data_IF_300762688653
#
_entry.id   IF_300762688653
#
_cell.length_a   1.000
_cell.length_b   1.000
_cell.length_c   1.000
_cell.angle_alpha   90.00
_cell.angle_beta   90.00
_cell.angle_gamma   90.00
#
_symmetry.space_group_name_H-M   'P 1'
#
loop_
_entity.id
_entity.type
_entity.pdbx_description
1 polymer ?
#
# COMPACT_ATOMS: atom_id res chain seq x y z
N UNK A 1 58.71 -6.85 2.28
CA UNK A 1 58.71 -8.73 3.02
C UNK A 1 59.36 -9.43 1.92
N UNK A 2 60.85 -9.78 2.88
CA UNK A 2 61.60 -10.85 2.24
C UNK A 2 61.31 -12.81 2.47
N UNK A 3 61.63 -13.16 1.12
CA UNK A 3 60.88 -14.59 0.57
C UNK A 3 60.86 -14.98 1.96
N UNK A 4 61.95 -15.09 3.05
CA UNK A 4 61.30 -16.07 3.66
C UNK A 4 60.63 -15.60 5.00
N UNK A 5 59.89 -14.42 5.29
CA UNK A 5 59.10 -14.35 6.49
C UNK A 5 57.77 -14.45 5.30
N UNK A 6 57.68 -14.52 4.10
CA UNK A 6 56.32 -14.98 3.78
C UNK A 6 56.18 -16.52 3.62
N UNK A 7 57.46 -16.99 3.67
CA UNK A 7 57.27 -18.62 3.61
C UNK A 7 57.10 -18.95 4.89
N UNK A 8 57.46 -18.38 6.44
CA UNK A 8 57.36 -19.13 7.72
C UNK A 8 55.76 -18.99 8.14
N UNK A 9 55.02 -17.15 7.69
CA UNK A 9 53.79 -17.31 7.55
C UNK A 9 52.69 -18.22 6.80
N UNK A 10 53.32 -18.65 5.89
CA UNK A 10 52.67 -19.64 5.18
C UNK A 10 52.86 -20.89 5.70
N UNK A 11 53.58 -21.69 6.44
CA UNK A 11 54.35 -22.73 7.11
C UNK A 11 53.16 -22.76 8.17
N UNK A 12 53.23 -21.33 8.95
CA UNK A 12 52.49 -21.58 10.26
C UNK A 12 50.80 -21.24 10.09
N UNK A 13 50.66 -21.02 8.95
CA UNK A 13 49.01 -20.88 8.71
C UNK A 13 48.43 -21.73 7.24
N UNK A 14 49.69 -22.90 7.05
CA UNK A 14 48.95 -23.92 6.07
C UNK A 14 47.72 -24.93 6.70
N UNK A 15 47.87 -25.03 7.87
CA UNK A 15 47.04 -26.33 8.34
C UNK A 15 45.64 -26.05 8.74
N UNK A 16 45.10 -24.52 8.42
CA UNK A 16 43.79 -23.53 8.43
C UNK A 16 43.15 -23.51 6.89
N UNK A 17 44.07 -24.76 5.90
CA UNK A 17 43.94 -24.61 4.33
C UNK A 17 42.24 -25.18 4.36
N UNK A 18 41.47 -24.75 3.75
CA UNK A 18 39.75 -25.15 3.63
C UNK A 18 39.65 -26.48 3.23
N UNK A 19 40.79 -26.99 3.44
CA UNK A 19 40.77 -28.71 3.15
C UNK A 19 40.85 -29.17 4.45
N UNK A 20 40.81 -28.97 5.07
CA UNK A 20 40.94 -29.58 6.45
C UNK A 20 39.96 -28.57 7.34
N UNK A 21 39.23 -27.61 6.71
CA UNK A 21 38.13 -27.08 7.22
C UNK A 21 37.38 -28.03 8.73
N UNK A 22 36.82 -29.39 7.88
CA UNK A 22 36.03 -30.52 8.36
C UNK A 22 36.65 -30.53 9.65
N UNK A 23 37.54 -31.24 9.88
CA UNK A 23 38.83 -31.76 10.80
C UNK A 23 38.77 -30.51 11.81
N UNK A 24 38.64 -29.71 11.69
CA UNK A 24 39.63 -28.81 12.05
C UNK A 24 38.24 -28.13 13.28
N UNK A 25 36.89 -28.09 12.32
CA UNK A 25 35.82 -28.28 13.03
C UNK A 25 35.62 -29.13 14.28
N UNK A 26 35.62 -30.41 13.82
CA UNK A 26 35.34 -31.53 14.79
C UNK A 26 36.93 -31.39 15.73
N UNK A 27 37.61 -30.76 15.61
CA UNK A 27 38.81 -30.69 17.03
C UNK A 27 37.99 -29.47 17.77
N UNK A 28 37.91 -28.43 17.10
CA UNK A 28 36.83 -27.10 17.93
C UNK A 28 35.96 -27.72 18.93
N UNK A 29 35.07 -28.44 17.96
CA UNK A 29 34.05 -28.75 18.86
C UNK A 29 33.98 -29.86 19.99
N UNK A 30 35.47 -30.40 19.71
CA UNK A 30 36.00 -31.47 21.26
C UNK A 30 36.42 -30.65 21.80
N UNK A 31 36.96 -29.62 21.43
CA UNK A 31 37.68 -28.20 22.54
C UNK A 31 36.77 -27.83 23.23
N UNK A 32 36.02 -27.45 22.88
CA UNK A 32 34.77 -26.67 23.54
C UNK A 32 33.95 -27.50 24.72
N UNK A 33 34.11 -28.86 24.27
CA UNK A 33 33.52 -30.24 25.16
C UNK A 33 34.48 -30.11 26.40
N UNK A 34 35.69 -30.57 26.00
CA UNK A 34 36.74 -31.23 26.77
C UNK A 34 38.11 -30.25 26.31
N UNK A 35 38.42 -29.20 26.80
CA UNK A 35 40.18 -28.34 26.10
C UNK A 35 40.97 -29.77 26.64
N UNK A 36 41.35 -30.20 27.63
CA UNK A 36 42.15 -31.01 28.03
C UNK A 36 42.16 -32.66 27.00
N UNK A 37 40.98 -32.87 26.43
CA UNK A 37 41.07 -33.64 25.06
C UNK A 37 42.08 -33.39 23.94
N UNK A 38 42.60 -32.46 23.84
CA UNK A 38 43.12 -31.62 22.49
C UNK A 38 44.58 -31.33 22.63
N UNK A 39 45.25 -31.70 21.69
CA UNK A 39 46.91 -31.20 21.78
C UNK A 39 47.00 -29.92 22.46
N UNK A 40 47.99 -29.57 22.98
CA UNK A 40 48.62 -28.87 23.56
C UNK A 40 49.00 -27.43 22.49
N UNK A 41 49.16 -27.44 21.28
CA UNK A 41 49.28 -26.83 20.25
C UNK A 41 47.89 -26.17 19.82
N UNK A 42 46.80 -26.81 19.36
CA UNK A 42 45.90 -26.21 19.27
C UNK A 42 44.93 -25.54 20.76
N UNK A 43 44.96 -26.23 21.69
CA UNK A 43 44.50 -25.42 22.74
C UNK A 43 44.93 -24.13 22.36
N UNK A 44 46.01 -23.73 22.65
CA UNK A 44 46.77 -22.30 22.94
C UNK A 44 46.53 -21.70 21.45
N UNK A 45 45.94 -22.30 20.39
CA UNK A 45 46.00 -21.84 19.26
C UNK A 45 44.30 -21.45 19.36
N UNK A 46 43.69 -22.10 19.90
CA UNK A 46 41.93 -21.63 20.35
C UNK A 46 41.81 -21.00 21.59
N UNK A 47 42.37 -20.50 22.44
CA UNK A 47 42.44 -19.86 23.52
C UNK A 47 43.09 -18.58 23.01
N UNK A 48 43.68 -18.26 21.88
CA UNK A 48 44.16 -17.39 21.41
C UNK A 48 42.62 -16.64 20.62
N UNK A 49 41.73 -17.37 20.03
CA UNK A 49 40.87 -16.88 19.61
C UNK A 49 39.34 -16.39 20.07
N UNK A 50 39.70 -16.44 21.74
CA UNK A 50 38.26 -16.50 22.55
C UNK A 50 38.16 -14.39 22.32
N UNK A 51 38.45 -13.92 21.68
CA UNK A 51 37.58 -12.56 21.70
C UNK A 51 35.69 -12.56 21.07
N UNK A 52 35.57 -13.95 21.47
CA UNK A 52 33.85 -14.01 20.95
C UNK A 52 33.29 -15.21 21.42
N UNK A 53 33.30 -15.22 22.70
CA UNK A 53 32.62 -16.72 23.30
C UNK A 53 31.46 -17.48 23.22
N UNK A 54 31.38 -18.10 21.83
CA UNK A 54 29.89 -18.58 21.22
C UNK A 54 30.11 -19.51 21.51
N UNK A 55 29.28 -20.29 22.89
CA UNK A 55 29.24 -21.21 23.49
C UNK A 55 28.47 -22.16 22.12
N UNK A 56 28.76 -23.43 22.11
CA UNK A 56 28.20 -24.62 21.24
C UNK A 56 26.33 -23.94 21.32
N UNK A 57 26.15 -23.81 19.93
CA UNK A 57 24.49 -23.58 19.64
C UNK A 57 24.15 -25.08 19.75
N UNK A 58 23.07 -25.08 20.53
CA UNK A 58 22.47 -26.42 19.94
C UNK A 58 21.73 -26.57 18.67
N UNK A 59 21.55 -27.67 18.05
CA UNK A 59 21.49 -27.58 16.48
C UNK A 59 19.87 -26.68 16.40
N UNK A 60 19.25 -25.95 15.22
CA UNK A 60 18.58 -25.03 15.15
C UNK A 60 17.08 -25.40 15.28
N UNK A 61 17.33 -27.08 15.20
CA UNK A 61 15.86 -27.85 14.81
C UNK A 61 15.52 -28.22 16.69
N UNK A 62 16.39 -28.16 17.22
CA UNK A 62 16.30 -29.05 18.72
C UNK A 62 15.70 -27.79 18.99
N UNK A 63 15.30 -26.87 18.98
CA UNK A 63 14.42 -25.70 19.55
C UNK A 63 13.36 -26.03 19.79
N UNK A 64 12.50 -25.42 21.00
CA UNK A 64 10.76 -25.82 21.68
C UNK A 64 10.43 -24.80 21.06
N UNK A 65 11.07 -23.70 20.75
CA UNK A 65 10.34 -22.56 19.88
C UNK A 65 10.61 -22.78 18.72
N UNK A 66 11.20 -23.32 17.66
CA UNK A 66 10.83 -23.88 16.16
C UNK A 66 9.27 -24.27 15.53
N UNK A 67 8.96 -23.57 14.38
CA UNK A 67 9.53 -22.08 13.94
C UNK A 67 8.91 -21.43 14.75
N UNK A 68 10.10 -19.80 14.91
CA UNK A 68 10.00 -18.80 15.72
C UNK A 68 8.76 -18.04 14.76
N UNK A 69 7.44 -17.57 15.40
CA UNK A 69 6.67 -16.70 14.95
C UNK A 69 6.49 -15.77 15.39
N UNK A 70 7.28 -14.72 14.47
CA UNK A 70 7.31 -13.09 14.77
C UNK A 70 5.73 -12.52 14.78
N UNK A 71 5.94 -12.14 16.04
CA UNK A 71 4.26 -11.52 16.70
C UNK A 71 4.48 -10.15 16.36
N UNK A 72 5.15 -9.74 15.06
CA UNK A 72 5.25 -8.07 15.21
C UNK A 72 4.08 -7.62 14.59
N UNK A 73 3.59 -6.15 14.75
CA UNK A 73 2.54 -5.69 13.69
C UNK A 73 2.68 -6.05 12.43
N UNK A 74 3.82 -5.56 11.84
CA UNK A 74 4.06 -5.50 10.15
C UNK A 74 4.22 -6.70 9.58
N UNK A 75 4.57 -7.96 10.44
CA UNK A 75 4.09 -9.19 9.49
C UNK A 75 3.19 -9.76 9.86
N UNK A 76 2.42 -9.30 11.38
CA UNK A 76 0.79 -9.88 11.18
C UNK A 76 0.20 -9.10 9.98
N UNK A 77 0.36 -8.07 9.46
CA UNK A 77 -0.27 -7.36 8.77
C UNK A 77 0.06 -8.04 7.32
N UNK A 78 0.75 -8.56 6.63
CA UNK A 78 1.26 -9.53 5.87
C UNK A 78 1.10 -10.44 5.61
N UNK A 79 1.04 -11.30 6.23
CA UNK A 79 0.63 -12.78 6.56
C UNK A 79 -0.41 -13.26 6.79
N UNK A 80 -1.77 -11.88 6.42
CA UNK A 80 -3.18 -12.48 6.62
C UNK A 80 -3.95 -12.83 7.66
N UNK A 81 -3.18 -12.79 9.05
CA UNK A 81 -3.41 -13.60 10.51
C UNK A 81 -3.89 -12.32 11.61
N UNK A 82 -5.19 -11.95 10.95
CA UNK A 82 -6.25 -11.16 10.83
C UNK A 82 -6.36 -10.74 13.04
N UNK A 83 -6.67 -11.99 13.40
CA UNK A 83 -6.97 -12.19 14.95
C UNK A 83 -5.76 -11.97 15.81
N UNK A 84 -4.85 -11.96 15.11
CA UNK A 84 -3.55 -11.60 16.39
C UNK A 84 -3.12 -9.64 15.83
N UNK A 85 -3.82 -9.44 14.74
CA UNK A 85 -2.94 -8.24 14.36
C UNK A 85 -4.13 -7.52 15.48
N UNK A 86 -5.46 -7.73 15.39
CA UNK A 86 -6.53 -6.93 16.26
C UNK A 86 -5.94 -6.95 17.58
N UNK A 87 -5.70 -8.01 18.45
CA UNK A 87 -5.12 -8.20 19.62
C UNK A 87 -3.63 -6.86 19.84
N UNK A 88 -2.99 -6.75 18.77
CA UNK A 88 -2.16 -5.85 19.04
C UNK A 88 -2.18 -4.79 18.48
N UNK A 89 -3.48 -4.25 17.84
CA UNK A 89 -3.56 -3.17 17.44
C UNK A 89 -4.63 -2.49 18.64
N UNK A 90 -5.54 -3.31 18.99
CA UNK A 90 -6.60 -2.73 20.08
C UNK A 90 -6.24 -2.09 21.19
N UNK A 91 -5.24 -2.00 21.64
CA UNK A 91 -4.76 -0.89 22.89
C UNK A 91 -4.36 -0.17 22.45
N UNK A 92 -3.30 -0.41 21.14
CA UNK A 92 -3.24 1.22 20.60
C UNK A 92 -3.80 1.99 20.02
N UNK A 93 -4.99 1.72 19.30
CA UNK A 93 -6.16 2.29 19.05
C UNK A 93 -6.72 3.12 19.97
N UNK A 94 -7.38 2.14 21.09
CA UNK A 94 -7.67 3.06 22.27
C UNK A 94 -7.16 4.17 22.79
N UNK A 95 -5.71 3.70 22.77
CA UNK A 95 -5.23 5.01 23.35
C UNK A 95 -4.81 5.90 22.64
N UNK A 96 -4.52 5.90 21.34
CA UNK A 96 -4.79 6.95 20.22
C UNK A 96 -5.64 7.54 19.94
N UNK A 97 -6.89 7.35 20.54
CA UNK A 97 -8.37 7.30 20.06
C UNK A 97 -8.39 8.29 21.75
N UNK A 98 -7.86 7.69 22.50
CA UNK A 98 -7.90 8.64 23.91
C UNK A 98 -6.90 9.83 24.05
N UNK A 99 -6.03 10.00 23.22
CA UNK A 99 -4.91 10.68 23.14
C UNK A 99 -5.21 11.88 22.31
N UNK A 100 -6.02 11.30 21.02
CA UNK A 100 -6.69 12.43 19.85
C UNK A 100 -7.67 13.17 20.60
N UNK A 101 -8.55 12.91 21.74
CA UNK A 101 -9.75 13.64 21.87
C UNK A 101 -8.90 15.19 21.91
N UNK A 102 -9.89 16.45 21.41
CA UNK A 102 -8.93 17.67 21.61
C UNK A 102 -9.74 17.86 23.01
N UNK A 103 -9.61 18.94 24.33
CA UNK A 103 -10.91 19.51 24.78
C UNK A 103 -11.58 20.40 23.90
N UNK A 104 -12.51 19.16 23.90
CA UNK A 104 -14.10 19.75 23.51
C UNK A 104 -14.88 20.51 24.27
N UNK A 105 -14.63 21.84 24.34
CA UNK A 105 -15.56 22.63 25.68
C UNK A 105 -17.28 21.90 25.21
N UNK A 106 -17.88 21.74 26.44
CA UNK A 106 -19.48 21.06 25.79
C UNK A 106 -19.51 20.55 24.90
N UNK A 107 -19.93 19.41 23.99
CA UNK A 107 -19.96 19.18 23.28
C UNK A 107 -21.51 19.72 23.03
N UNK A 108 -21.94 19.95 21.63
CA UNK A 108 -22.86 20.34 21.43
C UNK A 108 -24.13 19.29 20.93
N UNK A 109 -25.50 19.49 21.39
CA UNK A 109 -26.14 18.47 20.94
C UNK A 109 -26.20 17.19 20.60
N UNK A 110 -26.79 16.13 19.96
CA UNK A 110 -26.22 15.19 18.94
C UNK A 110 -26.69 16.21 17.73
N UNK A 111 -26.24 16.45 16.38
CA UNK A 111 -26.47 17.16 15.55
C UNK A 111 -27.67 16.29 15.28
N UNK A 112 -29.09 16.58 14.90
CA UNK A 112 -30.07 16.38 14.17
C UNK A 112 -29.45 15.65 12.62
N UNK A 113 -30.08 14.56 12.62
CA UNK A 113 -29.89 13.60 11.58
C UNK A 113 -29.89 14.70 10.21
N UNK A 114 -29.94 14.16 8.58
CA UNK A 114 -29.91 15.43 7.88
C UNK A 114 -31.24 15.38 7.69
N UNK A 115 -31.97 16.59 7.63
CA UNK A 115 -33.14 17.02 7.45
C UNK A 115 -33.89 15.85 5.94
N UNK A 116 -35.19 15.89 6.48
CA UNK A 116 -35.93 15.50 5.28
C UNK A 116 -35.79 16.59 4.05
N UNK A 117 -35.45 17.31 3.73
CA UNK A 117 -35.17 18.13 2.68
C UNK A 117 -33.54 18.15 2.48
N UNK A 118 -33.01 17.79 2.72
CA UNK A 118 -31.62 17.81 2.38
C UNK A 118 -31.92 16.39 1.91
N UNK A 119 -32.22 15.17 2.17
CA UNK A 119 -32.08 13.83 1.63
C UNK A 119 -32.70 14.07 0.45
N UNK A 120 -33.66 14.76 0.17
CA UNK A 120 -34.40 14.82 -0.80
C UNK A 120 -33.84 15.66 -2.04
N UNK A 121 -32.91 16.53 -1.31
CA UNK A 121 -32.10 17.79 -2.73
C UNK A 121 -30.81 17.06 -2.67
N UNK A 122 -30.31 15.83 -2.13
CA UNK A 122 -29.09 15.09 -2.40
C UNK A 122 -29.33 13.98 -3.13
N UNK A 123 -30.98 13.45 -3.16
CA UNK A 123 -31.46 12.10 -4.10
C UNK A 123 -31.58 12.89 -5.34
N UNK A 124 -32.16 14.19 -5.43
CA UNK A 124 -32.49 14.80 -6.78
C UNK A 124 -31.50 15.08 -7.48
N UNK A 125 -30.56 16.27 -6.96
CA UNK A 125 -28.60 16.56 -7.64
C UNK A 125 -28.45 14.64 -8.12
N UNK A 126 -28.44 13.82 -7.48
CA UNK A 126 -27.60 12.67 -8.05
C UNK A 126 -28.14 12.23 -9.26
N UNK A 127 -29.54 11.70 -9.10
CA UNK A 127 -30.34 11.42 -10.62
C UNK A 127 -29.94 12.75 -11.23
N UNK A 128 -30.18 13.87 -11.15
CA UNK A 128 -30.20 14.98 -12.51
C UNK A 128 -28.81 14.96 -13.20
N UNK A 129 -27.51 14.57 -11.54
CA UNK A 129 -25.99 14.12 -12.30
C UNK A 129 -25.93 12.92 -12.82
N UNK A 130 -26.81 11.98 -13.00
CA UNK A 130 -26.83 10.46 -13.52
C UNK A 130 -27.42 10.85 -15.23
N UNK A 131 -28.52 11.71 -14.84
CA UNK A 131 -29.37 11.86 -16.16
C UNK A 131 -28.32 12.52 -17.05
N UNK A 132 -27.42 13.46 -16.44
CA UNK A 132 -26.41 14.59 -17.45
C UNK A 132 -25.47 13.39 -17.99
N UNK A 133 -24.62 12.49 -17.29
CA UNK A 133 -24.00 11.83 -17.27
C UNK A 133 -24.08 10.81 -18.52
N UNK A 134 -25.39 10.24 -18.47
CA UNK A 134 -25.94 9.84 -19.75
C UNK A 134 -26.41 10.68 -21.10
N UNK A 135 -26.61 11.59 -20.78
CA UNK A 135 -26.81 12.52 -21.90
C UNK A 135 -25.32 12.91 -22.79
N UNK A 136 -24.07 12.78 -21.94
CA UNK A 136 -22.97 12.99 -22.61
C UNK A 136 -22.83 11.47 -23.01
N UNK A 137 -22.45 10.43 -22.36
CA UNK A 137 -22.47 9.23 -22.70
C UNK A 137 -23.45 8.91 -24.53
N UNK A 138 -24.34 9.44 -25.21
CA UNK A 138 -25.39 9.48 -25.86
C UNK A 138 -24.56 10.46 -26.85
N UNK A 139 -24.71 11.55 -26.78
CA UNK A 139 -24.53 12.99 -27.46
C UNK A 139 -23.26 13.60 -27.15
N UNK A 140 -22.76 13.05 -26.41
CA UNK A 140 -20.99 13.93 -26.25
C UNK A 140 -20.43 14.28 -27.50
N UNK A 141 -20.28 12.90 -28.56
CA UNK A 141 -19.95 13.24 -29.73
C UNK A 141 -20.48 14.65 -30.42
N UNK A 142 -21.58 15.07 -30.77
CA UNK A 142 -21.72 16.28 -31.36
C UNK A 142 -20.91 17.52 -30.70
N UNK A 143 -20.44 17.40 -29.68
CA UNK A 143 -19.83 18.38 -28.71
C UNK A 143 -18.30 17.87 -29.06
N UNK A 144 -17.84 17.41 -29.96
CA UNK A 144 -16.11 16.82 -29.77
C UNK A 144 -15.38 17.68 -30.65
N UNK A 145 -14.12 17.92 -30.69
CA UNK A 145 -13.65 18.25 -31.55
C UNK A 145 -13.02 17.77 -32.87
N UNK A 146 -13.71 17.38 -33.98
CA UNK A 146 -13.87 17.06 -34.83
C UNK A 146 -13.33 17.43 -35.87
N UNK A 147 -13.43 18.73 -36.09
CA UNK A 147 -12.54 19.46 -37.21
C UNK A 147 -11.30 20.14 -37.15
N UNK A 148 -10.53 19.90 -37.52
CA UNK A 148 -8.86 20.77 -36.86
C UNK A 148 -9.20 21.36 -37.86
N UNK A 149 -9.93 21.92 -39.33
CA UNK A 149 -9.73 23.12 -40.12
C UNK A 149 -10.46 24.60 -39.39
N UNK A 150 -11.39 23.90 -38.40
CA UNK A 150 -12.95 24.54 -37.75
C UNK A 150 -13.12 25.95 -38.36
N UNK A 151 -13.79 25.05 -39.30
CA UNK A 151 -15.05 25.49 -40.92
C UNK A 151 -16.59 25.76 -39.99
N UNK A 152 -16.81 24.68 -39.16
CA UNK A 152 -18.06 24.81 -38.26
C UNK A 152 -17.83 25.64 -36.89
N UNK A 153 -18.98 26.56 -37.09
CA UNK A 153 -18.66 27.27 -35.32
C UNK A 153 -19.58 26.21 -34.72
N UNK A 154 -19.28 26.15 -33.23
CA UNK A 154 -19.43 25.34 -32.46
C UNK A 154 -20.94 25.08 -32.10
N UNK A 155 -21.65 24.48 -32.10
CA UNK A 155 -22.88 24.32 -32.04
C UNK A 155 -23.06 23.89 -30.23
N UNK A 156 -24.28 25.01 -30.12
CA UNK A 156 -25.17 24.72 -28.77
C UNK A 156 -25.43 23.93 -28.30
N UNK A 157 -24.80 22.78 -27.25
CA UNK A 157 -25.91 21.58 -26.83
C UNK A 157 -26.17 21.50 -25.47
N UNK A 158 -27.74 22.07 -25.35
CA UNK A 158 -28.16 22.79 -24.11
C UNK A 158 -28.43 21.50 -23.62
N UNK A 159 -28.64 20.19 -23.78
CA UNK A 159 -28.44 18.68 -23.09
C UNK A 159 -27.21 18.40 -22.21
N UNK A 160 -26.21 19.27 -22.51
CA UNK A 160 -24.26 19.00 -22.05
C UNK A 160 -24.50 20.33 -21.24
N UNK A 161 -25.03 21.10 -21.07
CA UNK A 161 -25.30 22.15 -20.17
C UNK A 161 -25.68 21.70 -19.16
N UNK A 162 -24.83 21.59 -17.30
CA UNK A 162 -25.72 21.64 -16.34
C UNK A 162 -26.78 22.23 -15.91
N UNK A 163 -26.95 23.78 -16.27
CA UNK A 163 -27.67 24.62 -16.15
C UNK A 163 -29.15 23.91 -16.78
N UNK A 164 -29.45 23.37 -17.38
CA UNK A 164 -30.60 22.57 -18.25
C UNK A 164 -30.65 21.74 -17.21
N UNK A 165 -30.22 21.33 -15.97
CA UNK A 165 -30.59 20.41 -14.75
C UNK A 165 -30.61 20.96 -13.87
N UNK A 166 -30.76 22.02 -14.04
CA UNK A 166 -30.90 22.93 -12.81
C UNK A 166 -29.88 23.08 -12.11
N UNK A 167 -28.41 22.95 -12.05
CA UNK A 167 -27.38 23.19 -11.42
C UNK A 167 -27.18 24.98 -11.55
N UNK A 168 -27.36 25.49 -10.82
CA UNK A 168 -26.97 27.21 -11.14
C UNK A 168 -25.31 27.29 -10.44
N UNK A 169 -24.78 28.65 -10.79
CA UNK A 169 -23.19 28.29 -10.82
C UNK A 169 -22.88 28.40 -9.09
N UNK A 170 -23.91 28.52 -8.11
CA UNK A 170 -23.51 28.69 -6.77
C UNK A 170 -23.62 27.23 -6.28
N UNK A 171 -24.01 25.97 -7.15
CA UNK A 171 -24.33 24.47 -6.86
C UNK A 171 -23.29 23.81 -6.99
N UNK A 172 -22.40 24.39 -8.02
CA UNK A 172 -21.13 23.46 -9.14
C UNK A 172 -20.36 22.82 -7.81
N UNK A 173 -19.67 23.38 -7.18
CA UNK A 173 -18.89 23.34 -6.09
C UNK A 173 -19.46 22.19 -4.90
N UNK A 174 -20.89 21.61 -4.66
CA UNK A 174 -21.36 20.84 -3.61
C UNK A 174 -21.20 19.55 -4.38
N UNK A 175 -20.92 18.61 -2.79
CA UNK A 175 -20.49 17.51 -4.03
C UNK A 175 -21.44 16.00 -3.73
N UNK A 176 -22.10 15.58 -4.58
CA UNK A 176 -22.78 14.64 -5.58
C UNK A 176 -22.55 13.09 -5.39
N UNK A 177 -23.52 12.57 -4.96
CA UNK A 177 -23.17 10.78 -4.79
C UNK A 177 -23.14 10.47 -6.20
N UNK A 178 -22.71 9.58 -6.72
CA UNK A 178 -22.32 9.11 -8.20
C UNK A 178 -22.15 7.57 -7.64
N UNK A 179 -22.36 7.09 -7.07
CA UNK A 179 -22.27 5.21 -6.75
C UNK A 179 -20.88 4.69 -7.96
N UNK A 180 -20.07 5.30 -7.76
CA UNK A 180 -19.05 4.75 -8.82
C UNK A 180 -18.90 4.89 -10.37
N UNK A 181 -20.30 5.83 -11.09
CA UNK A 181 -20.23 5.32 -12.10
C UNK A 181 -19.36 6.34 -12.90
N UNK A 182 -18.55 7.26 -12.51
CA UNK A 182 -16.93 7.69 -13.20
C UNK A 182 -15.81 7.16 -12.33
N UNK A 183 -15.97 6.04 -11.36
CA UNK A 183 -14.91 5.54 -10.82
C UNK A 183 -14.76 6.14 -9.42
N UNK A 184 -15.90 7.41 -8.81
CA UNK A 184 -15.84 8.24 -8.20
C UNK A 184 -16.69 8.18 -7.16
N UNK A 185 -16.81 7.62 -5.71
CA UNK A 185 -18.39 7.90 -5.08
C UNK A 185 -18.82 8.88 -4.99
N UNK A 186 -18.13 10.20 -4.75
CA UNK A 186 -18.97 11.52 -4.87
C UNK A 186 -17.65 12.20 -5.81
N UNK A 187 -18.42 13.48 -6.29
CA UNK A 187 -17.55 14.34 -6.58
C UNK A 187 -18.46 15.56 -7.27
N UNK A 188 -17.99 16.60 -7.54
CA UNK A 188 -18.76 18.02 -7.48
C UNK A 188 -18.90 18.14 -9.11
N UNK A 189 -20.17 19.02 -9.13
CA UNK A 189 -20.46 18.86 -10.90
C UNK A 189 -19.19 19.49 -11.66
N UNK A 190 -18.49 20.72 -11.30
CA UNK A 190 -17.40 20.93 -12.09
C UNK A 190 -16.72 19.58 -12.33
N UNK A 191 -16.15 18.89 -11.60
CA UNK A 191 -15.56 17.69 -11.88
C UNK A 191 -15.93 16.67 -12.71
N UNK A 192 -17.15 16.35 -12.43
CA UNK A 192 -18.33 15.51 -13.54
C UNK A 192 -18.28 15.84 -15.17
N UNK A 193 -18.21 17.59 -15.00
CA UNK A 193 -18.43 18.06 -15.92
C UNK A 193 -16.86 17.72 -16.88
N UNK A 194 -16.04 18.62 -16.14
CA UNK A 194 -14.65 17.98 -16.82
C UNK A 194 -14.38 16.64 -17.41
N UNK A 195 -14.80 16.03 -15.89
CA UNK A 195 -14.55 14.60 -16.97
C UNK A 195 -15.03 13.74 -17.77
N UNK A 196 -16.38 14.40 -17.96
CA UNK A 196 -17.50 14.26 -19.29
C UNK A 196 -17.26 14.90 -20.45
N UNK A 197 -16.42 16.24 -20.47
CA UNK A 197 -15.64 16.76 -21.79
C UNK A 197 -14.49 16.18 -22.16
N UNK A 198 -13.57 15.91 -21.35
CA UNK A 198 -12.46 14.99 -21.47
C UNK A 198 -12.48 13.71 -21.97
N UNK A 199 -13.76 13.39 -21.91
CA UNK A 199 -13.99 12.00 -22.25
C UNK A 199 -14.73 11.66 -23.68
N UNK A 200 -15.91 12.67 -23.91
CA UNK A 200 -16.54 12.59 -24.59
C UNK A 200 -16.55 13.73 -25.92
N UNK A 201 -15.95 15.03 -25.47
CA UNK A 201 -16.29 15.45 -26.25
C UNK A 201 -14.29 16.45 -26.66
N UNK A 202 -13.70 15.29 -26.41
CA UNK A 202 -11.76 15.72 -26.97
C UNK A 202 -12.08 15.72 -28.16
N UNK A 203 -10.99 15.39 -28.83
CA UNK A 203 -10.32 14.70 -30.18
C UNK A 203 -11.20 13.84 -30.66
N UNK A 204 -11.72 13.29 -29.88
CA UNK A 204 -12.32 11.48 -30.09
C UNK A 204 -13.95 11.37 -29.97
N UNK A 205 -14.96 11.39 -30.67
CA UNK A 205 -16.23 11.14 -30.55
C UNK A 205 -16.46 9.81 -30.60
N UNK A 206 -16.97 9.02 -29.24
CA UNK A 206 -17.22 8.38 -29.20
C UNK A 206 -18.56 7.76 -29.07
N UNK A 207 -19.28 7.18 -29.92
CA UNK A 207 -20.79 6.36 -30.11
C UNK A 207 -21.03 5.21 -30.10
N UNK A 208 -21.32 4.62 -29.05
CA UNK A 208 -21.69 3.38 -28.27
C UNK A 208 -23.17 3.05 -27.93
N UNK A 209 -23.60 3.88 -27.11
CA UNK A 209 -24.77 3.58 -26.47
C UNK A 209 -26.23 3.32 -27.49
N UNK A 210 -25.66 2.88 -28.73
CA UNK A 210 -26.88 2.02 -29.95
C UNK A 210 -26.89 0.79 -30.02
N UNK A 211 -25.15 0.03 -29.51
CA UNK A 211 -24.97 -1.15 -29.73
C UNK A 211 -26.03 -1.54 -28.37
N UNK A 212 -26.40 -2.80 -28.60
CA UNK A 212 -27.57 -3.78 -27.67
C UNK A 212 -26.84 -5.17 -26.69
N UNK A 213 -25.46 -5.19 -27.12
CA UNK A 213 -24.87 -6.00 -26.19
C UNK A 213 -24.04 -5.18 -25.22
N UNK A 214 -24.39 -5.92 -24.03
CA UNK A 214 -24.01 -5.33 -22.84
C UNK A 214 -22.41 -5.25 -22.24
N UNK A 215 -21.74 -6.68 -23.21
CA UNK A 215 -20.29 -6.38 -23.21
C UNK A 215 -19.45 -5.54 -24.17
N UNK A 216 -20.28 -5.00 -24.74
CA UNK A 216 -19.44 -4.23 -25.77
C UNK A 216 -19.48 -2.46 -25.22
#
# INVERSE_FOLDING_TARGET
>A
MNKTEATTAFEETSFLFGGNAQFIEQLYTTYLQNPAAVDAHWRSFFDGMTDGGAKPHSPSWARADWPPKPSDERTAALDGNWVELEKLLAPKIEAKTKAAAPAVAAAPAPAAGPSADEVKRATTDSVKALMMIRAYRIRGHFAADLDPLKLKDPEQHPELDPATYGFAPGDLDRPIFLDMVLGLESATMRQIADILKRTYCGTLGVEFMHITDAEQ
#
